data_IF_812007369419
#
_entry.id   IF_812007369419
#
_cell.length_a   1.000
_cell.length_b   1.000
_cell.length_c   1.000
_cell.angle_alpha   90.00
_cell.angle_beta   90.00
_cell.angle_gamma   90.00
#
_symmetry.space_group_name_H-M   'P 1'
#
loop_
_entity.id
_entity.type
_entity.pdbx_description
1 polymer ?
#
# COMPACT_ATOMS: atom_id res chain seq x y z
N UNK A 1 32.90 9.95 23.14
CA UNK A 1 33.52 8.56 22.73
C UNK A 1 32.41 8.76 21.52
N UNK A 2 33.65 8.17 20.32
CA UNK A 2 32.97 7.45 19.21
C UNK A 2 33.30 6.10 19.10
N UNK A 3 32.22 5.14 19.13
CA UNK A 3 32.26 3.91 19.80
C UNK A 3 31.93 2.88 18.53
N UNK A 4 31.79 1.45 18.07
CA UNK A 4 32.03 0.53 17.85
C UNK A 4 30.32 0.00 17.52
N UNK A 5 29.97 -0.61 17.24
CA UNK A 5 29.48 -1.63 17.11
C UNK A 5 28.57 -2.76 18.08
N UNK A 6 30.21 -3.07 18.06
CA UNK A 6 30.21 -4.02 19.27
C UNK A 6 30.15 -3.84 20.33
N UNK A 7 30.82 -2.99 20.22
CA UNK A 7 30.55 -2.01 21.89
C UNK A 7 29.33 -2.19 22.38
N UNK A 8 28.14 -1.71 21.57
CA UNK A 8 27.32 -1.24 21.67
C UNK A 8 26.42 -2.82 22.22
N UNK A 9 26.39 -4.30 21.43
CA UNK A 9 25.82 -5.07 21.44
C UNK A 9 26.53 -5.56 22.93
N UNK A 10 28.14 -5.52 23.00
CA UNK A 10 28.64 -5.98 24.74
C UNK A 10 27.80 -5.24 25.55
N UNK A 11 27.66 -3.80 25.57
CA UNK A 11 26.93 -3.27 26.92
C UNK A 11 25.81 -3.69 27.15
N UNK A 12 24.70 -4.53 26.00
CA UNK A 12 23.38 -4.82 26.06
C UNK A 12 23.57 -6.09 26.80
N UNK A 13 24.03 -6.94 26.01
CA UNK A 13 24.54 -8.43 26.64
C UNK A 13 25.56 -8.54 28.10
N UNK A 14 26.40 -7.30 29.03
CA UNK A 14 26.45 -7.17 29.78
C UNK A 14 25.81 -6.94 30.97
N UNK A 15 25.17 -5.68 30.92
CA UNK A 15 23.98 -5.02 31.41
C UNK A 15 22.75 -6.16 31.73
N UNK A 16 22.43 -6.91 30.86
CA UNK A 16 20.97 -8.63 30.90
C UNK A 16 21.39 -9.39 31.11
N UNK A 17 22.76 -9.69 31.45
CA UNK A 17 23.52 -11.24 31.49
C UNK A 17 22.72 -11.80 30.21
N UNK A 18 22.78 -11.63 29.45
CA UNK A 18 21.78 -12.26 28.10
C UNK A 18 22.77 -12.43 26.67
N UNK A 19 23.64 -13.32 26.20
CA UNK A 19 24.47 -13.94 25.15
C UNK A 19 23.55 -13.26 23.98
N UNK A 20 24.57 -12.03 23.30
CA UNK A 20 24.22 -11.38 22.21
C UNK A 20 25.06 -11.93 21.26
N UNK A 21 26.17 -12.96 21.11
CA UNK A 21 27.34 -13.45 20.35
C UNK A 21 26.47 -13.89 18.99
N UNK A 22 25.55 -14.95 18.81
CA UNK A 22 25.14 -14.85 17.76
C UNK A 22 23.81 -14.14 17.31
N UNK A 23 23.39 -12.75 18.19
CA UNK A 23 22.33 -11.57 17.64
C UNK A 23 23.97 -10.63 16.57
N UNK A 24 24.75 -10.73 17.36
CA UNK A 24 25.77 -9.72 16.32
C UNK A 24 25.95 -10.00 14.56
N UNK A 25 25.24 -11.38 14.40
CA UNK A 25 25.45 -11.77 12.73
C UNK A 25 24.86 -10.76 12.18
N UNK A 26 23.26 -10.14 12.42
CA UNK A 26 22.55 -9.30 11.86
C UNK A 26 23.22 -8.42 11.66
N UNK A 27 24.61 -7.80 12.16
CA UNK A 27 25.51 -6.60 11.63
C UNK A 27 26.42 -6.94 10.42
N UNK A 28 26.89 -8.16 10.43
CA UNK A 28 27.76 -8.85 9.63
C UNK A 28 26.94 -9.54 8.04
N UNK A 29 25.71 -9.74 7.72
CA UNK A 29 25.48 -10.20 7.13
C UNK A 29 24.25 -9.81 6.32
N UNK A 30 24.41 -9.57 5.12
CA UNK A 30 23.53 -8.72 4.69
C UNK A 30 22.38 -9.91 3.83
N UNK A 31 21.52 -9.32 3.10
CA UNK A 31 20.35 -9.91 2.78
C UNK A 31 19.09 -9.92 3.42
N UNK A 32 17.94 -10.31 2.84
CA UNK A 32 16.48 -9.92 3.65
C UNK A 32 16.20 -11.85 4.16
N UNK A 33 16.56 -12.24 5.54
CA UNK A 33 15.87 -13.66 5.83
C UNK A 33 14.36 -13.93 5.29
N UNK A 34 14.64 -15.26 5.01
CA UNK A 34 13.29 -15.88 4.49
C UNK A 34 12.93 -16.96 5.78
N UNK A 35 11.80 -17.06 6.62
CA UNK A 35 11.54 -17.95 7.26
C UNK A 35 10.18 -18.56 6.83
N UNK A 36 10.59 -19.96 6.53
CA UNK A 36 9.29 -20.71 6.53
C UNK A 36 9.01 -21.90 7.10
N UNK A 37 7.36 -21.50 7.81
CA UNK A 37 6.82 -21.78 8.59
C UNK A 37 5.50 -22.86 8.47
N UNK A 38 5.65 -24.66 8.70
CA UNK A 38 4.87 -25.24 8.74
C UNK A 38 4.18 -25.79 10.08
N UNK A 39 2.88 -25.19 10.00
CA UNK A 39 1.85 -25.98 11.49
C UNK A 39 1.58 -27.24 11.24
N UNK A 40 1.16 -28.37 12.31
CA UNK A 40 0.79 -29.77 12.74
C UNK A 40 0.25 -29.96 13.52
N UNK A 41 -1.28 -30.60 13.67
CA UNK A 41 -1.74 -30.77 14.79
C UNK A 41 -2.03 -32.07 14.98
N UNK A 42 -1.81 -32.13 15.76
CA UNK A 42 -2.07 -33.92 16.56
C UNK A 42 -3.26 -34.10 17.35
N UNK A 43 -4.35 -34.77 16.63
CA UNK A 43 -5.67 -34.74 17.18
C UNK A 43 -5.30 -35.91 18.39
N UNK A 44 -4.51 -37.10 18.88
CA UNK A 44 -4.49 -37.74 19.58
C UNK A 44 -3.98 -37.71 20.64
N UNK A 45 -2.68 -36.46 20.68
CA UNK A 45 -2.40 -36.01 21.64
C UNK A 45 -2.94 -34.47 22.27
N UNK A 46 -3.53 -34.07 21.03
CA UNK A 46 -3.97 -32.54 21.28
C UNK A 46 -2.75 -31.53 21.47
N UNK A 47 -1.81 -31.18 20.60
CA UNK A 47 -0.42 -31.11 20.28
C UNK A 47 -0.44 -29.90 19.25
N UNK A 48 -0.19 -28.89 18.91
CA UNK A 48 -0.14 -28.29 18.00
C UNK A 48 1.61 -27.61 17.65
N UNK A 49 1.79 -28.09 16.71
CA UNK A 49 3.78 -27.73 16.58
C UNK A 49 3.94 -26.60 15.00
N UNK A 50 4.54 -26.33 15.53
CA UNK A 50 4.96 -25.00 14.65
C UNK A 50 6.86 -25.54 14.47
N UNK A 51 6.95 -25.79 13.05
CA UNK A 51 8.32 -25.95 12.28
C UNK A 51 8.56 -24.52 11.87
N UNK A 52 9.92 -24.11 12.04
CA UNK A 52 10.33 -23.17 11.38
C UNK A 52 11.59 -23.32 10.72
N UNK A 53 11.87 -22.79 9.72
CA UNK A 53 13.33 -22.93 8.70
C UNK A 53 14.00 -21.52 8.63
N UNK A 54 14.74 -21.14 8.71
CA UNK A 54 15.81 -19.43 8.21
C UNK A 54 16.58 -20.28 7.10
N UNK A 55 16.51 -19.32 5.65
CA UNK A 55 17.16 -19.04 4.92
C UNK A 55 17.98 -17.97 4.36
N UNK A 56 18.30 -17.16 4.08
CA UNK A 56 19.02 -15.99 3.85
C UNK A 56 19.82 -15.73 1.99
N UNK A 57 18.99 -15.94 1.35
CA UNK A 57 18.85 -16.02 -0.16
C UNK A 57 19.91 -14.55 -0.63
N UNK A 58 19.59 -14.01 0.27
CA UNK A 58 20.43 -12.38 -0.40
C UNK A 58 21.95 -12.15 0.11
N UNK A 59 22.73 -12.99 0.85
CA UNK A 59 23.93 -12.75 1.43
C UNK A 59 25.17 -13.26 -0.20
N UNK A 60 25.89 -12.29 -0.34
CA UNK A 60 26.97 -12.95 -1.04
C UNK A 60 27.18 -14.08 -0.89
N UNK A 61 27.73 -14.76 -2.36
CA UNK A 61 27.89 -15.74 -2.12
C UNK A 61 29.11 -16.60 -1.10
N UNK A 62 30.24 -15.78 -0.95
CA UNK A 62 31.37 -16.03 -0.19
C UNK A 62 30.71 -15.53 1.51
N UNK A 63 29.70 -15.17 1.50
CA UNK A 63 29.66 -15.37 3.03
C UNK A 63 28.84 -16.68 3.74
N UNK A 64 29.61 -17.27 4.68
CA UNK A 64 29.00 -18.22 5.11
C UNK A 64 27.54 -17.77 5.70
N UNK A 65 26.64 -18.34 5.09
CA UNK A 65 25.28 -17.81 5.82
C UNK A 65 24.50 -18.85 6.65
N UNK A 66 25.61 -17.66 8.09
CA UNK A 66 25.19 -18.43 8.92
C UNK A 66 23.84 -18.28 9.46
N UNK A 67 23.06 -19.16 10.44
CA UNK A 67 21.50 -19.18 11.18
C UNK A 67 21.46 -17.70 12.26
N UNK A 68 20.48 -17.13 12.02
CA UNK A 68 20.51 -15.69 12.52
C UNK A 68 19.59 -16.17 13.97
N UNK A 69 20.11 -15.08 14.96
CA UNK A 69 19.26 -15.29 15.85
C UNK A 69 17.92 -14.57 15.65
N UNK A 70 17.14 -14.88 15.55
CA UNK A 70 15.73 -14.84 14.93
C UNK A 70 14.45 -14.64 16.21
N UNK A 71 14.01 -13.24 16.76
CA UNK A 71 13.21 -13.26 17.86
C UNK A 71 11.79 -13.36 16.84
N UNK A 72 10.63 -14.75 17.11
CA UNK A 72 9.68 -14.30 16.59
C UNK A 72 8.32 -14.77 17.59
N UNK A 73 7.68 -13.01 17.72
CA UNK A 73 6.83 -12.79 18.89
C UNK A 73 5.42 -13.90 17.96
N UNK A 74 4.74 -14.33 18.80
CA UNK A 74 3.71 -15.23 18.51
C UNK A 74 2.38 -15.24 19.10
N UNK A 75 1.00 -16.22 18.60
CA UNK A 75 0.30 -15.72 19.72
C UNK A 75 -0.29 -16.52 18.68
N UNK A 76 -1.58 -17.78 19.66
CA UNK A 76 -2.51 -18.60 18.47
C UNK A 76 -3.95 -18.06 18.85
N UNK A 77 -4.95 -18.14 17.98
CA UNK A 77 -6.16 -18.02 17.95
C UNK A 77 -7.15 -19.31 18.27
N UNK A 78 -8.15 -19.34 18.73
CA UNK A 78 -9.10 -20.63 18.25
C UNK A 78 -10.44 -20.27 17.79
N UNK A 79 -11.13 -20.76 17.30
CA UNK A 79 -12.36 -20.98 15.65
C UNK A 79 -12.94 -18.96 16.00
N UNK A 80 -12.98 -18.90 16.86
CA UNK A 80 -13.75 -17.78 17.72
C UNK A 80 -13.29 -16.41 18.05
N UNK A 81 -11.95 -16.72 17.65
CA UNK A 81 -10.77 -15.76 17.51
C UNK A 81 -10.37 -15.02 18.54
N UNK A 82 -10.90 -15.81 19.57
CA UNK A 82 -10.15 -15.75 20.92
C UNK A 82 -8.90 -16.31 21.19
N UNK A 83 -7.93 -15.22 22.14
CA UNK A 83 -6.43 -15.60 22.17
C UNK A 83 -6.86 -16.79 23.13
N UNK A 84 -5.44 -18.36 22.76
CA UNK A 84 -4.90 -19.38 23.78
C UNK A 84 -4.35 -18.64 24.47
N UNK A 85 -4.42 -18.96 25.51
CA UNK A 85 -2.79 -18.61 26.33
C UNK A 85 -1.62 -19.96 26.02
N UNK A 86 -0.93 -19.72 26.24
CA UNK A 86 0.36 -20.58 25.11
C UNK A 86 1.20 -19.88 25.88
N UNK A 87 2.69 -21.03 26.64
CA UNK A 87 4.04 -20.43 27.41
C UNK A 87 4.43 -21.15 25.98
N UNK A 88 5.46 -20.21 25.86
CA UNK A 88 6.35 -20.18 24.60
C UNK A 88 8.03 -20.14 25.38
N UNK A 89 8.14 -19.30 26.35
CA UNK A 89 9.65 -19.72 27.23
C UNK A 89 8.92 -18.76 28.32
N UNK A 90 10.64 -18.35 29.21
CA UNK A 90 10.24 -17.60 30.69
C UNK A 90 9.85 -16.20 30.13
N UNK A 91 10.01 -15.94 28.77
CA UNK A 91 9.57 -14.63 28.14
C UNK A 91 7.84 -14.78 27.67
N UNK A 92 7.14 -14.81 27.89
CA UNK A 92 5.60 -16.05 27.68
C UNK A 92 4.93 -15.32 25.90
N UNK A 93 5.79 -14.68 25.18
CA UNK A 93 5.45 -14.78 23.72
C UNK A 93 6.08 -14.52 22.77
N UNK A 94 7.60 -14.65 23.08
CA UNK A 94 8.88 -14.79 22.29
C UNK A 94 9.37 -16.03 22.21
N UNK A 95 9.62 -16.54 20.90
CA UNK A 95 10.33 -17.65 20.17
C UNK A 95 11.87 -17.57 19.50
N UNK A 96 12.96 -18.24 20.48
CA UNK A 96 14.05 -17.54 19.86
C UNK A 96 14.49 -18.89 18.96
N UNK A 97 14.05 -18.05 17.38
CA UNK A 97 14.92 -18.94 16.38
C UNK A 97 16.22 -18.91 16.15
N UNK A 98 17.11 -19.88 17.01
CA UNK A 98 18.81 -19.60 16.78
C UNK A 98 19.59 -20.69 15.80
N UNK A 99 18.65 -21.80 15.31
CA UNK A 99 19.26 -22.64 14.29
C UNK A 99 18.63 -22.70 13.04
N UNK A 100 18.78 -23.46 11.66
CA UNK A 100 18.78 -23.61 10.25
C UNK A 100 16.97 -23.99 10.57
N UNK A 101 16.77 -24.92 11.67
CA UNK A 101 15.37 -25.40 11.30
C UNK A 101 15.22 -25.53 13.36
N UNK A 102 14.00 -25.31 13.58
CA UNK A 102 13.62 -25.29 15.03
C UNK A 102 12.42 -25.69 15.34
N UNK A 103 11.49 -26.27 16.35
CA UNK A 103 10.00 -26.02 16.06
C UNK A 103 9.60 -26.14 17.63
N UNK A 104 8.45 -25.78 17.66
CA UNK A 104 8.11 -25.19 19.06
C UNK A 104 6.22 -26.12 18.73
N UNK A 105 6.16 -26.49 20.30
CA UNK A 105 5.24 -27.23 20.38
C UNK A 105 4.29 -27.24 21.55
N UNK A 106 3.01 -26.75 21.54
CA UNK A 106 2.12 -26.40 22.21
C UNK A 106 1.12 -27.76 22.37
N UNK A 107 1.06 -27.78 24.12
CA UNK A 107 0.36 -28.65 24.76
C UNK A 107 -1.43 -28.20 25.20
N UNK A 108 -1.93 -29.31 25.26
CA UNK A 108 -4.03 -28.92 25.35
C UNK A 108 -4.42 -28.20 24.50
N UNK A 109 -3.96 -28.21 23.14
CA UNK A 109 -4.62 -27.57 22.15
C UNK A 109 -6.06 -28.17 21.75
N UNK A 110 -7.40 -27.91 22.01
CA UNK A 110 -8.38 -28.91 21.92
C UNK A 110 -8.79 -29.01 20.30
N UNK A 111 -8.37 -27.77 19.39
CA UNK A 111 -8.64 -27.73 17.93
C UNK A 111 -7.51 -26.90 17.33
N UNK A 112 -7.19 -27.56 16.69
CA UNK A 112 -6.74 -26.62 15.54
C UNK A 112 -6.19 -25.17 15.96
N UNK A 113 -5.85 -24.53 16.03
CA UNK A 113 -5.85 -23.20 16.19
C UNK A 113 -5.12 -22.52 15.08
N UNK A 114 -5.34 -21.04 14.85
CA UNK A 114 -4.67 -20.17 13.84
C UNK A 114 -3.81 -19.81 14.69
N UNK A 115 -2.28 -19.70 13.73
CA UNK A 115 -1.06 -18.52 14.65
C UNK A 115 -1.18 -17.32 14.18
N UNK A 116 -1.08 -16.54 14.97
CA UNK A 116 -0.64 -14.86 15.00
C UNK A 116 0.95 -15.16 14.77
N UNK A 117 1.72 -15.00 13.83
CA UNK A 117 3.28 -15.52 13.53
C UNK A 117 3.75 -13.79 13.45
N UNK A 118 5.33 -13.44 13.69
CA UNK A 118 5.44 -12.49 13.72
C UNK A 118 5.15 -10.89 14.39
N UNK A 119 4.75 -11.12 15.50
CA UNK A 119 3.73 -10.10 15.95
C UNK A 119 4.88 -8.95 15.97
N UNK A 120 4.20 -7.92 15.60
CA UNK A 120 4.54 -6.32 16.29
C UNK A 120 6.12 -6.40 15.21
N UNK A 121 5.77 -7.31 14.12
CA UNK A 121 7.24 -7.57 12.63
C UNK A 121 8.43 -7.47 13.95
N UNK A 122 8.27 -8.85 14.68
CA UNK A 122 9.32 -8.94 15.50
C UNK A 122 10.91 -9.16 15.00
N UNK A 123 10.66 -9.57 13.57
CA UNK A 123 12.21 -9.54 13.04
C UNK A 123 11.94 -8.79 11.85
N UNK A 124 13.19 -8.68 11.34
CA UNK A 124 12.64 -7.62 9.92
C UNK A 124 13.18 -8.80 8.87
N UNK A 125 11.97 -10.27 8.65
CA UNK A 125 12.28 -11.08 7.38
C UNK A 125 11.08 -11.42 6.55
N UNK A 126 11.55 -12.27 5.37
CA UNK A 126 10.19 -12.57 4.66
C UNK A 126 9.35 -13.84 5.82
N UNK A 127 8.41 -14.24 6.17
CA UNK A 127 8.12 -15.02 6.95
C UNK A 127 7.22 -15.52 5.67
N UNK A 128 7.08 -17.26 5.23
CA UNK A 128 6.03 -17.56 4.65
C UNK A 128 5.30 -18.68 5.47
N UNK A 129 4.15 -18.70 5.20
CA UNK A 129 3.31 -19.63 6.26
C UNK A 129 1.63 -19.42 5.46
N UNK A 130 1.37 -21.13 5.21
CA UNK A 130 0.44 -21.02 4.17
C UNK A 130 -1.04 -21.07 4.95
N UNK A 131 -1.55 -19.54 5.30
CA UNK A 131 -2.83 -19.01 5.55
C UNK A 131 -3.80 -19.33 4.37
N UNK A 132 -5.42 -20.15 5.24
CA UNK A 132 -6.26 -20.08 3.99
C UNK A 132 -6.88 -18.65 4.20
N UNK A 133 -7.66 -18.39 3.40
CA UNK A 133 -8.50 -17.09 3.21
C UNK A 133 -9.52 -17.11 4.99
N UNK A 134 -9.99 -18.00 5.21
CA UNK A 134 -10.56 -18.48 6.02
C UNK A 134 -9.89 -17.68 7.67
N UNK A 135 -8.24 -18.23 7.59
CA UNK A 135 -7.37 -18.07 8.64
C UNK A 135 -6.87 -16.34 8.69
N UNK A 136 -7.28 -15.63 7.55
CA UNK A 136 -6.89 -14.51 7.21
C UNK A 136 -7.51 -13.67 7.85
N UNK A 137 -9.26 -14.45 7.42
CA UNK A 137 -10.08 -13.87 8.03
C UNK A 137 -10.24 -13.36 9.27
N UNK A 138 -10.34 -14.76 9.87
CA UNK A 138 -10.22 -14.76 11.41
C UNK A 138 -9.36 -13.90 11.96
N UNK A 139 -8.20 -13.68 11.69
CA UNK A 139 -6.68 -12.85 12.39
C UNK A 139 -7.62 -11.02 11.55
N UNK A 140 -8.00 -10.54 10.58
CA UNK A 140 -8.16 -9.39 10.35
C UNK A 140 -9.25 -8.73 11.52
N UNK A 141 -10.18 -9.84 11.27
CA UNK A 141 -11.42 -9.55 12.34
C UNK A 141 -10.78 -9.00 13.73
N UNK A 142 -9.81 -10.71 14.26
CA UNK A 142 -10.04 -10.31 15.67
C UNK A 142 -8.61 -10.36 16.41
N UNK A 143 -7.59 -10.88 15.32
CA UNK A 143 -6.33 -10.53 16.27
C UNK A 143 -5.58 -9.41 16.83
N UNK A 144 -5.16 -9.79 17.97
CA UNK A 144 -4.90 -9.26 19.46
C UNK A 144 -3.41 -8.37 19.08
N UNK A 145 -2.82 -8.67 17.99
CA UNK A 145 -1.70 -7.63 17.65
C UNK A 145 -1.95 -6.98 16.29
N UNK A 146 -1.54 -5.72 16.65
CA UNK A 146 -2.49 -4.59 15.61
C UNK A 146 -1.33 -4.60 14.07
N UNK A 147 -0.52 -4.91 14.39
CA UNK A 147 0.34 -4.85 13.16
C UNK A 147 0.09 -6.48 12.42
N UNK A 148 -0.50 -7.48 12.97
CA UNK A 148 -0.97 -8.39 12.20
C UNK A 148 -2.12 -8.67 11.89
N UNK A 149 -2.95 -8.39 12.74
CA UNK A 149 -4.44 -7.37 12.25
C UNK A 149 -4.78 -6.52 11.07
N UNK A 150 -3.82 -5.68 11.09
CA UNK A 150 -3.23 -5.02 9.84
C UNK A 150 -2.93 -5.75 8.57
N UNK A 151 -1.65 -6.58 8.66
CA UNK A 151 -1.42 -7.39 7.81
C UNK A 151 -2.04 -7.92 7.25
N UNK A 152 -2.89 -9.00 8.39
CA UNK A 152 -3.36 -9.95 7.56
C UNK A 152 -4.85 -9.22 6.63
N UNK A 153 -5.32 -8.20 7.01
CA UNK A 153 -6.09 -7.20 6.77
C UNK A 153 -5.72 -7.21 4.93
N UNK A 154 -4.47 -6.71 4.85
CA UNK A 154 -4.00 -6.44 3.60
C UNK A 154 -3.70 -7.70 2.66
N UNK A 155 -3.04 -8.85 3.18
CA UNK A 155 -2.78 -10.30 2.74
C UNK A 155 -4.34 -10.56 2.05
N UNK A 156 -5.61 -10.73 3.04
CA UNK A 156 -7.03 -11.30 2.89
C UNK A 156 -7.70 -10.23 1.40
N UNK A 157 -7.18 -8.69 1.62
CA UNK A 157 -7.47 -7.83 0.59
C UNK A 157 -7.03 -7.87 -1.18
N UNK A 158 -5.57 -8.46 -1.09
CA UNK A 158 -4.49 -8.47 -2.23
C UNK A 158 -4.96 -9.65 -2.63
N UNK A 159 -4.93 -11.15 -2.00
CA UNK A 159 -5.68 -12.43 -2.28
C UNK A 159 -7.08 -11.83 -2.88
N UNK A 160 -8.12 -11.35 -2.29
CA UNK A 160 -9.57 -11.10 -3.07
C UNK A 160 -9.44 -10.26 -4.31
N UNK A 161 -8.47 -9.19 -4.29
CA UNK A 161 -7.84 -8.41 -5.53
C UNK A 161 -8.07 -9.65 -6.50
N UNK A 162 -6.77 -9.97 -6.54
CA UNK A 162 -6.05 -11.28 -7.27
C UNK A 162 -6.91 -11.74 -7.86
N UNK A 163 -7.76 -12.67 -6.75
CA UNK A 163 -9.08 -13.61 -7.42
C UNK A 163 -9.81 -12.97 -8.55
N UNK A 164 -10.07 -11.59 -7.80
CA UNK A 164 -10.98 -11.05 -8.95
C UNK A 164 -10.49 -10.63 -10.26
N UNK A 165 -9.23 -10.30 -10.22
CA UNK A 165 -8.77 -10.14 -11.50
C UNK A 165 -9.04 -11.26 -12.35
N UNK A 166 -8.29 -12.46 -11.59
CA UNK A 166 -8.86 -13.74 -12.52
C UNK A 166 -10.14 -13.92 -13.17
N UNK A 167 -11.27 -13.71 -12.48
CA UNK A 167 -12.45 -13.26 -12.87
C UNK A 167 -12.71 -12.64 -13.94
N UNK A 168 -12.46 -11.04 -14.05
CA UNK A 168 -12.36 -10.29 -15.06
C UNK A 168 -11.90 -10.70 -16.43
N UNK A 169 -10.43 -11.49 -16.23
CA UNK A 169 -9.99 -11.93 -17.63
C UNK A 169 -10.52 -13.30 -18.11
N UNK A 170 -11.21 -14.15 -16.76
CA UNK A 170 -12.04 -14.60 -17.74
C UNK A 170 -13.98 -14.49 -17.66
N UNK A 171 -14.04 -13.40 -17.86
CA UNK A 171 -15.15 -12.46 -18.29
C UNK A 171 -16.48 -13.08 -17.51
N UNK A 172 -16.00 -13.50 -16.12
CA UNK A 172 -16.89 -13.96 -14.95
C UNK A 172 -16.96 -12.98 -13.90
N UNK A 173 -18.17 -12.87 -13.26
CA UNK A 173 -18.22 -11.41 -12.35
C UNK A 173 -17.34 -12.08 -10.78
N UNK A 174 -16.85 -11.17 -10.63
CA UNK A 174 -15.70 -11.38 -9.35
C UNK A 174 -16.74 -12.02 -7.82
N UNK A 175 -16.54 -12.97 -7.15
CA UNK A 175 -16.97 -12.90 -5.46
C UNK A 175 -15.59 -11.98 -4.80
N UNK A 176 -16.05 -11.27 -4.43
CA UNK A 176 -15.21 -10.74 -3.50
C UNK A 176 -15.02 -11.20 -1.81
N UNK A 177 -16.28 -12.19 -1.79
CA UNK A 177 -16.33 -12.97 -0.19
C UNK A 177 -17.00 -12.14 0.91
N UNK A 178 -16.64 -12.73 1.85
CA UNK A 178 -17.41 -11.74 3.25
C UNK A 178 -15.76 -11.47 4.26
N UNK A 179 -15.30 -12.24 3.69
CA UNK A 179 -13.64 -11.80 5.10
C UNK A 179 -13.47 -10.11 5.01
N UNK A 180 -13.13 -9.70 3.45
CA UNK A 180 -13.20 -8.00 3.62
C UNK A 180 -13.81 -7.63 4.56
N UNK A 181 -15.01 -7.51 3.94
CA UNK A 181 -16.04 -6.75 4.76
C UNK A 181 -16.42 -6.99 5.89
N UNK A 182 -16.45 -8.57 6.52
CA UNK A 182 -15.92 -8.47 7.85
C UNK A 182 -15.06 -7.55 8.56
N UNK A 183 -13.95 -7.23 8.23
CA UNK A 183 -12.41 -6.78 8.48
C UNK A 183 -13.03 -5.68 8.54
N UNK A 184 -13.64 -5.03 7.38
CA UNK A 184 -13.87 -3.65 7.16
C UNK A 184 -15.04 -2.93 8.48
N UNK A 185 -16.20 -3.74 8.43
CA UNK A 185 -17.17 -3.56 10.15
C UNK A 185 -16.41 -3.73 11.16
N UNK A 186 -15.40 -4.65 11.25
CA UNK A 186 -14.70 -4.53 12.82
C UNK A 186 -13.84 -3.31 12.65
N UNK A 187 -13.56 -2.54 11.52
CA UNK A 187 -12.62 -1.42 11.69
C UNK A 187 -13.29 -0.31 12.17
N UNK A 188 -14.34 0.02 11.27
CA UNK A 188 -15.74 0.71 11.60
C UNK A 188 -16.22 0.74 13.02
N UNK A 189 -15.90 -0.72 13.77
CA UNK A 189 -16.68 -0.50 15.20
C UNK A 189 -15.54 -0.27 16.03
N UNK A 190 -14.55 -0.10 15.78
CA UNK A 190 -13.54 0.32 16.52
C UNK A 190 -13.56 1.60 17.56
N UNK A 191 -12.63 1.67 18.65
CA UNK A 191 -12.74 2.60 19.56
C UNK A 191 -12.17 4.20 18.82
N UNK A 192 -13.12 5.10 18.93
CA UNK A 192 -12.80 6.55 18.67
C UNK A 192 -10.93 7.19 18.98
N UNK A 193 -10.53 6.44 19.64
CA UNK A 193 -8.74 6.51 20.08
C UNK A 193 -8.04 5.66 18.64
N UNK A 194 -8.49 4.85 18.51
CA UNK A 194 -7.95 4.19 17.45
C UNK A 194 -8.11 4.49 16.50
N UNK A 195 -9.13 5.54 15.84
CA UNK A 195 -9.60 6.18 14.15
C UNK A 195 -8.30 5.81 12.71
N UNK A 196 -7.08 6.53 13.65
CA UNK A 196 -5.61 5.95 12.78
C UNK A 196 -5.81 4.90 12.39
N UNK A 197 -5.86 3.61 13.29
CA UNK A 197 -5.59 2.07 13.13
C UNK A 197 -6.57 1.86 12.35
N UNK A 198 -7.94 2.30 12.21
CA UNK A 198 -8.85 1.87 11.81
C UNK A 198 -9.16 2.20 10.12
N UNK A 199 -8.15 3.34 9.89
CA UNK A 199 -8.04 4.22 8.52
C UNK A 199 -6.83 3.07 7.95
N UNK A 200 -6.03 2.74 8.92
CA UNK A 200 -5.17 1.57 7.83
C UNK A 200 -5.54 0.15 7.46
N UNK A 201 -6.57 -0.14 8.07
CA UNK A 201 -7.47 -1.23 8.15
C UNK A 201 -7.86 -0.82 6.84
N UNK A 202 -8.84 -0.02 6.67
CA UNK A 202 -10.01 0.25 5.71
C UNK A 202 -9.27 0.72 4.42
N UNK A 203 -8.00 1.06 4.24
CA UNK A 203 -6.93 1.50 3.44
C UNK A 203 -6.47 -0.09 2.50
N UNK A 204 -7.09 -0.25 1.08
CA UNK A 204 -7.07 -1.01 0.37
C UNK A 204 -5.81 -0.98 -0.47
N UNK A 205 -4.63 -2.01 -0.95
CA UNK A 205 -3.57 -1.99 -1.13
C UNK A 205 -3.65 -1.33 -2.45
N UNK A 206 -2.01 -0.47 -2.62
CA UNK A 206 -2.13 0.35 -3.76
C UNK A 206 -1.99 -0.73 -5.05
N UNK A 207 -2.65 -0.16 -6.61
CA UNK A 207 -2.50 -0.54 -7.57
C UNK A 207 -0.74 -0.89 -7.94
N UNK A 208 -0.31 -0.21 -8.27
CA UNK A 208 1.11 -0.79 -7.83
C UNK A 208 1.33 -1.50 -7.10
N UNK A 209 1.17 -1.88 -5.89
CA UNK A 209 1.05 -3.34 -4.75
C UNK A 209 0.93 -3.94 -5.44
N UNK A 210 -0.67 -4.17 -5.80
CA UNK A 210 -0.93 -5.24 -6.61
C UNK A 210 -0.17 -5.38 -7.82
N UNK A 211 0.24 -4.90 -8.81
CA UNK A 211 1.14 -4.89 -9.72
C UNK A 211 2.20 -6.18 -9.50
N UNK A 212 3.08 -5.76 -8.03
CA UNK A 212 4.15 -6.47 -7.26
C UNK A 212 4.11 -8.15 -7.60
N UNK A 213 2.77 -8.27 -6.65
CA UNK A 213 1.74 -9.78 -6.82
C UNK A 213 1.89 -10.88 -7.64
N UNK A 214 1.85 -9.85 -9.25
CA UNK A 214 1.26 -10.51 -10.58
C UNK A 214 2.81 -10.60 -11.28
N UNK A 215 3.07 -11.96 -12.15
CA UNK A 215 3.94 -12.61 -12.95
C UNK A 215 3.64 -11.50 -14.35
N UNK A 216 2.28 -11.17 -14.85
CA UNK A 216 2.25 -9.92 -16.02
C UNK A 216 1.27 -9.54 -15.70
N UNK A 217 1.45 -7.97 -15.09
CA UNK A 217 0.29 -7.42 -14.87
C UNK A 217 -0.68 -6.70 -16.04
N UNK A 218 -1.36 -6.24 -15.74
CA UNK A 218 -2.91 -6.23 -16.09
C UNK A 218 -3.76 -4.94 -15.71
N UNK A 219 -2.99 -3.58 -15.94
CA UNK A 219 -3.50 -2.27 -15.30
C UNK A 219 -5.52 -2.48 -15.24
N UNK A 220 -5.84 -2.85 -16.33
CA UNK A 220 -7.44 -2.04 -16.56
C UNK A 220 -8.01 -2.96 -15.55
N UNK A 221 -8.02 -4.83 -15.23
CA UNK A 221 -8.04 -5.58 -14.41
C UNK A 221 -8.16 -5.46 -12.83
N UNK A 222 -6.78 -4.33 -12.45
CA UNK A 222 -6.29 -4.10 -11.62
C UNK A 222 -7.28 -2.84 -11.11
N UNK A 223 -7.47 -2.17 -11.85
CA UNK A 223 -8.31 -0.80 -11.27
C UNK A 223 -10.09 -1.59 -11.80
N UNK A 224 -10.25 -2.05 -12.30
CA UNK A 224 -11.89 -2.91 -11.83
C UNK A 224 -11.97 -4.02 -11.00
N UNK A 225 -10.79 -4.64 -10.73
CA UNK A 225 -11.20 -4.97 -9.06
C UNK A 225 -10.86 -4.35 -8.02
N UNK A 226 -10.06 -3.69 -7.71
CA UNK A 226 -10.08 -2.44 -6.86
C UNK A 226 -11.00 -1.48 -6.51
N UNK A 227 -12.15 -1.10 -7.65
CA UNK A 227 -13.11 -0.49 -7.88
C UNK A 227 -14.14 -1.37 -7.30
N UNK A 228 -14.22 -2.70 -7.45
CA UNK A 228 -15.67 -3.36 -7.38
C UNK A 228 -15.39 -4.04 -5.82
N UNK A 229 -14.08 -4.48 -5.77
CA UNK A 229 -13.93 -4.32 -4.20
C UNK A 229 -14.54 -3.65 -3.46
N UNK A 230 -14.09 -1.94 -3.86
CA UNK A 230 -14.03 -0.84 -2.89
C UNK A 230 -15.63 -0.39 -2.74
N UNK A 231 -16.54 -0.73 -4.10
CA UNK A 231 -18.09 -0.66 -4.49
C UNK A 231 -18.48 -1.86 -3.53
N UNK A 232 -18.24 -3.05 -3.19
CA UNK A 232 -18.91 -3.85 -2.51
C UNK A 232 -18.76 -3.78 -1.32
N UNK A 233 -17.61 -3.59 -0.82
CA UNK A 233 -17.16 -3.02 0.92
C UNK A 233 -18.46 -1.74 1.17
N UNK A 234 -17.94 -0.52 0.47
CA UNK A 234 -19.10 0.84 0.49
C UNK A 234 -20.76 0.48 0.46
N UNK A 235 -20.84 -0.40 -0.35
CA UNK A 235 -22.74 -0.79 -0.32
C UNK A 235 -23.26 -2.29 0.67
N UNK A 236 -22.20 -2.66 1.13
CA UNK A 236 -22.65 -3.78 2.44
C UNK A 236 -22.27 -3.06 3.97
N UNK A 237 -21.72 -1.97 3.83
CA UNK A 237 -21.42 -0.95 5.05
C UNK A 237 -21.90 0.19 4.75
N UNK A 238 -22.92 0.66 3.95
CA UNK A 238 -23.36 1.95 3.56
C UNK A 238 -23.61 2.80 4.88
N UNK A 239 -24.57 2.28 5.58
CA UNK A 239 -24.65 2.93 6.75
C UNK A 239 -23.55 3.15 7.69
N UNK A 240 -23.44 2.47 7.97
CA UNK A 240 -21.91 2.19 8.72
C UNK A 240 -21.19 3.51 8.59
N UNK A 241 -20.92 3.67 7.32
CA UNK A 241 -19.71 4.98 6.64
C UNK A 241 -20.58 5.78 6.94
N UNK A 242 -21.76 6.24 6.36
CA UNK A 242 -21.84 7.16 7.14
C UNK A 242 -22.19 7.70 8.66
N UNK A 243 -22.89 6.97 9.45
CA UNK A 243 -22.68 6.69 10.41
C UNK A 243 -21.40 7.47 11.30
N UNK A 244 -20.35 6.58 10.64
CA UNK A 244 -18.62 6.80 11.08
C UNK A 244 -18.46 8.21 10.64
N UNK A 245 -18.46 8.93 9.38
CA UNK A 245 -18.48 10.10 8.86
C UNK A 245 -19.15 11.27 9.88
N UNK A 246 -20.49 10.84 10.07
CA UNK A 246 -21.45 11.88 10.56
C UNK A 246 -20.92 12.15 12.49
N UNK A 247 -20.27 11.11 12.81
CA UNK A 247 -19.62 10.93 14.25
C UNK A 247 -18.23 11.56 14.47
N UNK A 248 -17.40 11.55 13.10
CA UNK A 248 -16.29 12.34 13.42
C UNK A 248 -16.01 13.81 12.40
N UNK A 249 -17.30 14.47 12.28
CA UNK A 249 -17.55 15.91 12.57
C UNK A 249 -17.51 16.22 13.78
N UNK A 250 -16.82 16.71 14.31
CA UNK A 250 -16.51 17.83 15.33
C UNK A 250 -16.76 18.78 15.12
N UNK A 251 -17.13 19.87 14.40
CA UNK A 251 -17.11 21.28 13.85
C UNK A 251 -16.40 22.16 14.76
N UNK A 252 -15.53 21.74 15.15
CA UNK A 252 -14.38 21.89 16.11
C UNK A 252 -13.53 23.12 15.64
N UNK A 253 -12.68 23.98 16.01
CA UNK A 253 -11.33 24.11 15.42
C UNK A 253 -10.47 23.26 15.21
N UNK A 254 -9.51 23.64 14.48
CA UNK A 254 -8.52 22.78 14.00
C UNK A 254 -7.88 22.70 14.80
N UNK A 255 -7.73 21.14 15.03
CA UNK A 255 -6.53 20.62 15.98
C UNK A 255 -5.56 19.79 15.32
N UNK A 256 -4.20 19.85 15.18
CA UNK A 256 -3.03 19.04 14.84
C UNK A 256 -2.88 17.85 15.63
N UNK A 257 -3.43 17.30 16.86
CA UNK A 257 -3.46 16.52 17.67
C UNK A 257 -3.08 15.03 16.90
N UNK A 258 -2.83 13.80 17.51
CA UNK A 258 -3.09 12.47 16.99
C UNK A 258 -4.01 11.75 16.68
N UNK A 259 -4.99 12.37 17.59
CA UNK A 259 -6.18 11.92 17.67
C UNK A 259 -7.32 12.84 16.87
N UNK A 260 -7.01 14.15 16.95
CA UNK A 260 -7.54 14.73 15.87
C UNK A 260 -7.43 14.36 14.18
N UNK A 261 -5.73 14.27 13.94
CA UNK A 261 -5.40 13.31 12.82
C UNK A 261 -6.38 12.26 12.08
N UNK A 262 -6.35 11.36 13.76
CA UNK A 262 -7.00 9.56 13.04
C UNK A 262 -8.38 9.91 12.81
N UNK A 263 -9.38 10.95 13.60
CA UNK A 263 -10.37 11.28 13.44
C UNK A 263 -11.05 11.64 12.29
N UNK A 264 -9.99 12.34 11.24
CA UNK A 264 -10.18 13.32 10.10
C UNK A 264 -9.50 12.24 9.40
N UNK A 265 -8.64 11.04 9.71
CA UNK A 265 -8.44 10.24 8.48
C UNK A 265 -9.33 9.18 8.54
N UNK A 266 -9.97 8.85 9.38
CA UNK A 266 -11.41 7.94 9.81
C UNK A 266 -12.64 8.47 8.69
N UNK A 267 -12.74 9.87 9.02
CA UNK A 267 -14.06 10.71 8.53
C UNK A 267 -13.64 10.48 6.81
N UNK A 268 -12.64 10.87 6.18
CA UNK A 268 -12.12 10.86 4.90
C UNK A 268 -12.01 9.44 3.94
N UNK A 269 -11.57 8.76 4.67
CA UNK A 269 -11.53 7.34 4.50
C UNK A 269 -12.91 6.51 3.91
N UNK A 270 -13.86 6.92 5.20
CA UNK A 270 -15.47 6.81 5.15
C UNK A 270 -16.03 7.79 3.87
N UNK A 271 -16.04 9.05 3.78
CA UNK A 271 -16.43 9.29 2.79
C UNK A 271 -15.79 9.14 0.96
N UNK A 272 -14.54 8.46 1.06
CA UNK A 272 -14.34 8.07 0.02
C UNK A 272 -14.71 6.74 -0.93
N UNK A 273 -15.32 5.64 0.79
CA UNK A 273 -15.78 4.53 0.74
C UNK A 273 -17.28 5.30 -0.44
N UNK A 274 -17.88 6.09 0.23
CA UNK A 274 -19.54 6.61 0.32
C UNK A 274 -19.57 7.17 -1.10
N UNK A 275 -18.86 7.74 -1.49
CA UNK A 275 -18.67 7.96 -3.04
C UNK A 275 -18.40 7.36 -4.09
N UNK A 276 -17.73 6.06 -3.75
CA UNK A 276 -17.50 5.18 -4.25
C UNK A 276 -19.40 4.78 -4.76
N UNK A 277 -20.00 4.51 -4.50
CA UNK A 277 -22.00 4.65 -4.97
C UNK A 277 -22.07 5.41 -5.37
N UNK A 278 -21.67 6.62 -5.83
CA UNK A 278 -22.25 7.57 -7.01
C UNK A 278 -23.56 8.36 -6.88
N UNK A 279 -23.86 8.10 -5.26
CA UNK A 279 -25.40 8.68 -4.90
C UNK A 279 -24.98 10.41 -4.99
N UNK A 280 -25.89 11.10 -5.80
CA UNK A 280 -26.01 12.54 -5.90
C UNK A 280 -26.17 13.25 -4.46
N UNK A 281 -26.22 12.34 -3.15
CA UNK A 281 -26.59 13.16 -2.12
C UNK A 281 -25.28 12.94 -0.89
N UNK A 282 -24.43 11.83 -1.34
CA UNK A 282 -22.78 12.14 -1.35
C UNK A 282 -22.09 12.60 -1.84
N UNK A 283 -22.19 13.06 -2.66
CA UNK A 283 -21.63 13.85 -3.80
C UNK A 283 -21.71 15.25 -3.65
N UNK A 284 -22.94 15.83 -2.94
CA UNK A 284 -23.39 17.03 -2.08
C UNK A 284 -22.54 17.51 -0.89
N UNK A 285 -22.63 16.09 -0.50
CA UNK A 285 -21.93 16.05 0.97
C UNK A 285 -20.42 15.98 1.14
N UNK A 286 -20.17 15.64 0.13
CA UNK A 286 -18.58 15.63 -0.46
C UNK A 286 -18.18 16.77 -1.11
N UNK A 287 -18.74 17.64 -1.87
CA UNK A 287 -18.61 19.08 -2.38
C UNK A 287 -19.33 20.18 -0.79
N UNK A 288 -19.94 20.29 -0.16
CA UNK A 288 -20.26 20.72 1.17
C UNK A 288 -18.89 20.81 2.23
N UNK A 289 -18.27 19.47 2.39
CA UNK A 289 -16.82 19.11 3.08
C UNK A 289 -15.95 20.04 2.42
N UNK A 290 -15.85 19.87 1.21
CA UNK A 290 -14.65 20.67 0.50
C UNK A 290 -15.08 22.38 0.35
N UNK A 291 -16.18 23.06 0.74
CA UNK A 291 -16.04 23.97 0.85
C UNK A 291 -16.23 24.82 2.25
N UNK A 292 -16.35 24.17 3.24
CA UNK A 292 -16.68 24.23 4.38
C UNK A 292 -15.63 23.92 5.58
N UNK A 293 -14.48 22.84 4.97
CA UNK A 293 -13.87 22.38 5.63
C UNK A 293 -12.63 23.69 6.16
N UNK A 294 -12.66 23.57 7.52
CA UNK A 294 -11.29 24.71 8.11
C UNK A 294 -10.13 24.27 8.29
N UNK A 295 -9.55 23.45 7.47
CA UNK A 295 -8.36 22.90 7.02
C UNK A 295 -7.82 21.96 5.41
N UNK A 296 -6.72 21.63 5.23
CA UNK A 296 -6.42 21.75 3.70
C UNK A 296 -6.50 19.96 3.62
N UNK A 297 -6.31 19.29 4.86
CA UNK A 297 -6.72 17.65 4.70
C UNK A 297 -8.31 17.11 4.43
N UNK A 298 -9.25 17.88 4.64
CA UNK A 298 -10.58 17.39 4.83
C UNK A 298 -11.31 17.95 3.68
N UNK A 299 -10.49 19.23 2.90
CA UNK A 299 -10.35 19.90 1.39
C UNK A 299 -9.87 18.85 0.55
N UNK A 300 -8.54 18.90 0.77
CA UNK A 300 -7.90 17.77 -0.16
C UNK A 300 -8.70 16.48 -0.05
N UNK A 301 -8.97 15.65 0.72
CA UNK A 301 -10.29 14.15 0.41
C UNK A 301 -11.18 14.34 -0.38
N UNK A 302 -11.74 15.69 0.12
CA UNK A 302 -13.12 15.87 -0.73
C UNK A 302 -13.02 16.23 -2.43
N UNK A 303 -11.48 16.86 -2.42
CA UNK A 303 -11.47 17.23 -4.11
C UNK A 303 -11.17 15.95 -4.70
N UNK A 304 -10.28 15.12 -4.09
CA UNK A 304 -9.83 13.88 -4.48
C UNK A 304 -11.07 12.92 -4.55
N UNK A 305 -11.50 12.48 -4.13
CA UNK A 305 -12.90 12.51 -4.01
C UNK A 305 -13.95 12.54 -5.48
N UNK A 306 -13.80 14.18 -5.60
CA UNK A 306 -14.89 14.31 -6.33
C UNK A 306 -14.06 14.39 -7.81
N UNK A 307 -12.88 14.98 -7.99
CA UNK A 307 -11.92 14.51 -9.28
C UNK A 307 -12.16 13.33 -9.50
N UNK A 308 -12.64 11.64 -8.90
CA UNK A 308 -12.54 10.72 -9.39
C UNK A 308 -13.87 10.35 -10.03
N UNK A 309 -14.94 11.43 -10.07
CA UNK A 309 -16.76 11.21 -9.89
C UNK A 309 -16.77 11.74 -11.51
N UNK A 310 -17.49 11.21 -11.96
CA UNK A 310 -18.29 11.99 -13.56
C UNK A 310 -19.35 12.72 -13.02
N UNK A 311 -19.88 13.16 -11.86
CA UNK A 311 -21.06 14.41 -11.69
C UNK A 311 -20.58 16.18 -11.71
N UNK A 312 -21.56 16.35 -11.95
CA UNK A 312 -21.27 17.87 -11.74
C UNK A 312 -20.88 18.39 -11.39
N UNK A 313 -20.30 18.03 -10.02
CA UNK A 313 -20.21 18.91 -8.81
C UNK A 313 -18.54 18.68 -8.76
N UNK A 314 -17.78 17.21 -9.70
CA UNK A 314 -16.17 17.63 -9.94
C UNK A 314 -16.02 18.81 -10.56
N UNK A 315 -16.63 19.56 -11.52
CA UNK A 315 -16.29 20.86 -11.81
C UNK A 315 -16.12 21.84 -11.40
N UNK A 316 -17.75 22.27 -10.38
CA UNK A 316 -17.72 23.27 -9.53
C UNK A 316 -16.55 23.01 -8.62
N UNK A 317 -16.45 21.78 -7.94
CA UNK A 317 -15.32 21.51 -6.76
C UNK A 317 -13.70 21.95 -7.37
N UNK A 318 -13.33 21.84 -8.75
CA UNK A 318 -12.46 21.85 -9.37
C UNK A 318 -11.88 23.40 -9.48
N UNK A 319 -12.96 23.57 -10.23
CA UNK A 319 -13.38 25.76 -9.89
C UNK A 319 -12.84 26.12 -8.73
N UNK A 320 -13.98 25.72 -7.76
CA UNK A 320 -13.79 26.37 -6.51
C UNK A 320 -12.57 26.20 -6.06
N UNK A 321 -12.11 25.47 -6.18
CA UNK A 321 -10.31 25.04 -5.42
C UNK A 321 -9.60 25.93 -5.85
N UNK A 322 -9.97 26.27 -7.65
CA UNK A 322 -8.58 27.28 -8.06
C UNK A 322 -8.88 28.40 -7.67
N UNK A 323 -9.98 28.54 -7.99
CA UNK A 323 -10.12 30.06 -7.75
C UNK A 323 -9.88 30.41 -5.96
N UNK A 324 -10.05 29.86 -5.09
CA UNK A 324 -9.67 29.92 -3.73
C UNK A 324 -8.43 30.31 -3.68
N UNK A 325 -7.45 29.16 -4.28
CA UNK A 325 -6.23 28.83 -3.48
C UNK A 325 -5.29 29.45 -4.80
N UNK A 326 -5.54 29.99 -6.07
CA UNK A 326 -4.84 30.16 -7.53
C UNK A 326 -3.15 31.25 -7.07
N UNK A 327 -3.78 32.47 -5.64
CA UNK A 327 -2.70 33.04 -5.35
C UNK A 327 -1.39 31.85 -4.50
N UNK A 328 -1.95 31.05 -3.96
CA UNK A 328 -0.95 30.31 -3.31
C UNK A 328 -0.42 28.33 -4.54
N UNK A 329 1.15 29.24 -4.70
CA UNK A 329 1.13 28.19 -5.59
C UNK A 329 1.46 26.83 -5.21
N UNK A 330 2.26 26.58 -4.00
CA UNK A 330 1.91 25.16 -3.42
C UNK A 330 0.60 24.57 -3.51
N UNK A 331 -0.03 25.36 -3.53
CA UNK A 331 -1.66 24.55 -3.30
C UNK A 331 -2.10 24.12 -4.93
N UNK A 332 -1.78 25.23 -5.30
CA UNK A 332 -2.12 24.88 -6.91
C UNK A 332 -1.07 23.93 -7.50
N UNK A 333 -0.05 22.98 -7.21
CA UNK A 333 0.76 21.56 -7.64
C UNK A 333 -0.61 20.85 -6.58
N UNK A 334 -1.32 20.97 -5.49
CA UNK A 334 -2.19 20.06 -5.58
C UNK A 334 -3.28 19.78 -6.77
N UNK A 335 -3.84 20.77 -6.71
CA UNK A 335 -4.80 20.66 -7.84
C UNK A 335 -4.54 20.24 -8.71
N UNK A 336 -2.80 20.23 -9.26
CA UNK A 336 -2.56 19.56 -10.41
C UNK A 336 -2.40 18.62 -10.40
N UNK A 337 -2.14 17.67 -9.26
CA UNK A 337 -1.84 16.05 -9.16
C UNK A 337 -2.90 15.16 -8.80
N UNK A 338 -4.13 16.51 -8.15
CA UNK A 338 -5.70 15.50 -8.42
C UNK A 338 -6.15 15.40 -9.51
N UNK A 339 -5.68 16.20 -10.01
CA UNK A 339 -6.63 15.97 -12.15
C UNK A 339 -5.75 14.93 -12.54
N UNK A 340 -4.25 14.77 -12.40
CA UNK A 340 -3.25 13.84 -13.32
C UNK A 340 -3.33 12.71 -12.58
N UNK A 341 -3.73 12.72 -10.98
CA UNK A 341 -4.02 10.83 -10.56
C UNK A 341 -5.13 10.31 -10.48
N UNK A 342 -6.28 11.25 -11.10
CA UNK A 342 -7.43 10.97 -11.61
C UNK A 342 -7.70 9.26 -12.71
N UNK A 343 -8.65 8.62 -12.02
CA UNK A 343 -9.04 7.46 -12.56
C UNK A 343 -10.03 7.22 -13.97
N UNK A 344 -10.42 8.61 -14.14
CA UNK A 344 -11.77 8.95 -15.18
C UNK A 344 -11.24 8.22 -16.77
N UNK A 345 -12.40 8.05 -17.81
CA UNK A 345 -11.62 7.98 -19.06
C UNK A 345 -10.89 9.09 -19.68
N UNK A 346 -11.30 10.06 -19.66
CA UNK A 346 -10.47 10.94 -20.51
C UNK A 346 -8.99 11.85 -19.38
N UNK A 347 -8.08 11.38 -18.55
CA UNK A 347 -7.84 11.89 -17.44
C UNK A 347 -6.04 12.22 -18.71
N UNK A 348 -5.93 11.80 -18.73
CA UNK A 348 -4.80 12.13 -20.43
C UNK A 348 -4.75 13.42 -21.07
N UNK A 349 -6.42 13.42 -21.86
CA UNK A 349 -6.56 14.70 -22.33
C UNK A 349 -6.76 16.04 -21.42
N UNK A 350 -7.05 15.84 -20.30
CA UNK A 350 -7.29 16.60 -19.32
C UNK A 350 -5.88 17.15 -19.38
N UNK A 351 -4.64 16.10 -18.64
CA UNK A 351 -3.24 16.78 -18.16
C UNK A 351 -2.54 17.59 -19.25
N UNK A 352 -2.64 16.82 -20.59
CA UNK A 352 -2.73 17.84 -21.74
C UNK A 352 -3.34 19.10 -21.73
N UNK A 353 -4.38 19.29 -21.51
CA UNK A 353 -5.18 20.69 -21.47
C UNK A 353 -4.58 21.36 -20.26
N UNK A 354 -3.97 20.90 -19.00
CA UNK A 354 -3.74 21.92 -18.15
C UNK A 354 -2.37 22.21 -18.16
N UNK A 355 -2.03 21.48 -18.95
CA UNK A 355 -0.37 21.65 -19.79
C UNK A 355 -0.44 22.94 -20.59
N UNK A 356 -1.68 23.47 -20.52
CA UNK A 356 -2.12 25.06 -21.48
C UNK A 356 -2.33 25.96 -20.49
N UNK A 357 -2.52 25.66 -19.31
CA UNK A 357 -3.21 26.57 -17.80
C UNK A 357 -1.99 27.16 -17.62
N UNK A 358 -2.75 28.77 -17.66
CA UNK A 358 -1.39 29.95 -16.91
C UNK A 358 -0.74 29.62 -16.21
N UNK A 359 -1.21 28.93 -15.04
CA UNK A 359 -0.08 28.32 -13.79
C UNK A 359 0.41 27.23 -14.64
N UNK A 360 0.43 26.46 -15.42
CA UNK A 360 1.30 25.72 -15.65
C UNK A 360 2.60 26.34 -16.56
N UNK A 361 3.97 25.99 -16.23
CA UNK A 361 5.03 26.44 -16.33
C UNK A 361 6.20 25.02 -16.74
N UNK A 362 6.32 24.54 -17.33
CA UNK A 362 7.30 23.78 -17.74
C UNK A 362 8.69 23.92 -17.44
N UNK A 363 8.90 25.11 -16.91
CA UNK A 363 10.32 25.36 -16.21
C UNK A 363 10.48 25.17 -15.27
N UNK A 364 9.51 25.42 -14.57
CA UNK A 364 8.84 25.01 -12.77
C UNK A 364 9.14 23.46 -12.56
N UNK A 365 10.32 23.30 -11.93
CA UNK A 365 10.45 21.79 -11.22
C UNK A 365 9.02 21.15 -10.44
N UNK A 366 8.53 22.41 -9.77
CA UNK A 366 7.00 21.79 -8.79
C UNK A 366 5.79 21.50 -9.64
N UNK A 367 5.57 22.11 -11.25
CA UNK A 367 4.69 22.30 -12.08
C UNK A 367 4.83 20.93 -12.76
N UNK A 368 6.16 21.04 -13.21
CA UNK A 368 6.46 19.65 -14.03
C UNK A 368 5.79 18.01 -13.02
N UNK A 369 6.51 18.30 -12.22
CA UNK A 369 6.35 16.87 -11.21
C UNK A 369 4.81 17.46 -10.59
N UNK A 370 3.75 17.82 -10.38
CA UNK A 370 2.60 17.92 -9.97
C UNK A 370 1.65 17.66 -10.40
N UNK A 371 1.72 17.57 -12.40
CA UNK A 371 0.88 17.84 -13.34
C UNK A 371 1.77 16.30 -13.91
N UNK A 372 2.88 16.19 -14.76
CA UNK A 372 3.48 15.27 -15.56
C UNK A 372 4.02 14.24 -14.87
N UNK A 373 4.67 14.51 -13.79
CA UNK A 373 5.49 13.37 -12.83
C UNK A 373 3.93 12.93 -12.27
N UNK A 374 2.74 13.23 -11.50
CA UNK A 374 1.85 13.09 -11.02
C UNK A 374 1.39 11.95 -11.94
N UNK A 375 1.00 11.94 -13.04
CA UNK A 375 0.16 11.30 -14.14
C UNK A 375 1.27 10.07 -14.64
N UNK A 376 2.58 10.18 -15.03
CA UNK A 376 3.62 9.30 -14.99
C UNK A 376 3.83 8.12 -13.88
N UNK A 377 4.02 8.35 -12.74
CA UNK A 377 3.96 8.00 -11.51
C UNK A 377 3.23 7.16 -10.80
N UNK A 378 1.75 8.50 -10.72
CA UNK A 378 0.93 7.98 -9.85
C UNK A 378 -0.30 7.87 -10.63
N UNK A 379 -0.91 7.82 -11.51
CA UNK A 379 -1.56 7.39 -12.08
C UNK A 379 -1.54 6.23 -13.50
N UNK A 380 -1.37 5.15 -12.60
CA UNK A 380 -1.20 3.44 -13.41
C UNK A 380 -2.11 2.43 -14.26
N UNK A 381 -3.09 3.41 -14.07
CA UNK A 381 -4.41 2.59 -15.37
C UNK A 381 -4.31 3.56 -16.89
N UNK A 382 -4.03 5.06 -16.40
CA UNK A 382 -3.80 5.99 -17.40
C UNK A 382 -1.99 5.81 -18.22
N UNK A 383 -1.11 5.75 -17.16
CA UNK A 383 0.15 5.52 -17.29
C UNK A 383 0.37 4.65 -18.09
N UNK A 384 -0.64 3.48 -18.10
CA UNK A 384 -0.24 2.28 -18.37
C UNK A 384 -1.36 1.69 -19.54
N UNK A 385 -1.87 2.47 -20.00
CA UNK A 385 -3.26 2.68 -20.96
C UNK A 385 -3.12 1.98 -22.23
N UNK A 386 -3.83 0.41 -22.47
CA UNK A 386 -3.90 -0.69 -23.45
C UNK A 386 -3.28 0.03 -25.07
N UNK A 387 -3.71 1.35 -24.81
CA UNK A 387 -3.02 1.79 -26.59
C UNK A 387 -1.70 2.30 -26.44
N UNK A 388 -1.10 2.37 -25.42
CA UNK A 388 -0.04 3.14 -25.09
C UNK A 388 0.00 4.32 -24.92
N UNK A 389 -0.95 5.48 -25.25
CA UNK A 389 -0.84 6.78 -24.83
C UNK A 389 -0.34 7.50 -23.94
N UNK A 390 -0.37 6.84 -22.24
CA UNK A 390 0.79 7.36 -21.32
C UNK A 390 2.51 7.13 -21.57
N UNK A 391 2.65 6.31 -22.59
CA UNK A 391 3.96 6.17 -22.46
C UNK A 391 4.32 7.22 -23.50
N UNK A 392 3.74 7.09 -24.71
CA UNK A 392 4.06 8.15 -25.86
C UNK A 392 4.32 9.33 -24.88
N UNK A 393 2.78 10.13 -24.30
CA UNK A 393 2.90 11.63 -23.96
C UNK A 393 3.91 11.39 -23.00
N UNK A 394 4.69 10.42 -21.92
CA UNK A 394 5.92 10.47 -21.04
C UNK A 394 7.16 10.64 -21.89
N UNK A 395 7.45 9.48 -23.05
CA UNK A 395 8.25 9.87 -23.94
C UNK A 395 8.34 11.23 -24.35
N UNK A 396 7.35 12.32 -24.79
CA UNK A 396 6.85 13.25 -25.49
C UNK A 396 7.79 14.40 -24.63
N UNK A 397 7.20 14.26 -22.88
CA UNK A 397 7.97 14.89 -22.29
C UNK A 397 9.03 14.68 -21.78
N UNK A 398 9.41 14.02 -21.37
CA UNK A 398 10.96 13.64 -20.94
C UNK A 398 12.09 13.98 -22.30
N UNK A 399 11.73 14.44 -23.37
CA UNK A 399 12.73 14.89 -24.25
C UNK A 399 12.39 16.13 -24.10
N UNK A 400 11.08 16.87 -24.14
CA UNK A 400 10.93 18.17 -23.56
C UNK A 400 11.56 18.65 -22.79
N UNK A 401 11.55 17.70 -21.58
CA UNK A 401 12.56 18.52 -20.18
C UNK A 401 13.82 18.34 -20.07
N UNK A 402 14.13 17.21 -20.84
CA UNK A 402 15.60 17.38 -20.73
C UNK A 402 16.74 17.69 -20.88
N UNK A 403 16.41 19.12 -21.88
CA UNK A 403 17.07 20.00 -22.10
C UNK A 403 17.46 21.31 -21.64
N UNK A 404 16.12 21.06 -20.53
CA UNK A 404 15.58 22.39 -19.71
C UNK A 404 15.97 21.79 -17.85
N UNK A 405 15.98 20.63 -17.56
CA UNK A 405 16.10 20.07 -16.28
C UNK A 405 16.10 18.32 -16.60
N UNK A 406 17.56 17.68 -17.03
CA UNK A 406 17.91 16.64 -16.63
C UNK A 406 17.87 15.51 -15.98
N UNK A 407 17.30 16.08 -14.13
CA UNK A 407 17.52 15.32 -13.33
C UNK A 407 15.63 14.57 -13.43
N UNK A 408 15.11 16.04 -14.11
CA UNK A 408 13.68 15.93 -13.35
C UNK A 408 13.09 14.81 -14.62
N UNK A 409 14.09 15.14 -15.78
CA UNK A 409 13.85 14.39 -17.26
C UNK A 409 13.77 12.17 -16.64
N UNK A 410 15.33 12.18 -15.91
CA UNK A 410 15.88 10.75 -15.48
C UNK A 410 15.00 10.48 -14.70
N UNK A 411 14.31 11.08 -13.75
CA UNK A 411 13.23 10.71 -12.76
C UNK A 411 11.76 10.36 -13.59
N UNK A 412 11.47 11.17 -14.11
CA UNK A 412 10.60 10.76 -14.93
C UNK A 412 10.31 9.31 -15.71
N UNK A 413 11.80 9.23 -16.56
CA UNK A 413 12.48 7.86 -17.41
C UNK A 413 12.18 6.60 -16.51
N UNK A 414 12.04 6.72 -15.10
CA UNK A 414 12.36 5.66 -13.78
C UNK A 414 10.53 5.32 -14.09
N UNK A 415 9.51 5.88 -14.56
CA UNK A 415 8.10 5.31 -14.26
C UNK A 415 8.43 4.33 -15.65
N UNK A 416 8.89 4.14 -16.47
CA UNK A 416 9.04 2.99 -16.84
C UNK A 416 10.03 1.64 -16.48
N UNK A 417 10.44 1.92 -15.17
CA UNK A 417 11.35 0.35 -14.83
C UNK A 417 10.96 -1.01 -14.99
N UNK A 418 9.49 -1.05 -14.53
CA UNK A 418 8.63 -2.42 -14.78
C UNK A 418 7.46 -2.44 -16.05
N UNK A 419 8.11 -2.28 -16.66
CA UNK A 419 7.55 -1.98 -18.24
C UNK A 419 7.87 -3.33 -18.45
N UNK A 420 8.54 -4.68 -18.83
CA UNK A 420 8.73 -5.68 -19.24
C UNK A 420 7.59 -6.53 -18.08
N UNK A 421 6.76 -6.22 -16.80
CA UNK A 421 6.26 -7.39 -16.47
C UNK A 421 4.69 -7.08 -16.97
N UNK A 422 4.70 -5.92 -17.91
CA UNK A 422 3.04 -6.20 -18.60
C UNK A 422 3.05 -7.18 -19.79
N UNK A 423 1.84 -7.19 -20.38
CA UNK A 423 1.48 -7.95 -21.11
C UNK A 423 2.60 -7.23 -22.47
N UNK A 424 2.70 -8.80 -23.69
CA UNK A 424 3.06 -8.24 -24.92
C UNK A 424 2.88 -7.29 -25.67
N UNK A 425 1.62 -6.58 -25.57
CA UNK A 425 1.39 -4.95 -26.25
C UNK A 425 1.90 -4.27 -25.27
N UNK A 426 1.67 -4.18 -24.14
CA UNK A 426 1.64 -2.82 -23.19
C UNK A 426 3.44 -2.73 -23.63
N UNK A 427 4.18 -3.79 -23.13
CA UNK A 427 5.80 -4.06 -23.60
C UNK A 427 6.12 -3.51 -24.91
N UNK A 428 5.82 -3.55 -26.34
CA UNK A 428 5.84 -3.24 -27.46
C UNK A 428 5.53 -1.21 -27.49
N UNK A 429 4.59 -0.83 -26.68
CA UNK A 429 4.51 0.36 -26.93
C UNK A 429 5.10 1.21 -25.53
N UNK A 430 5.58 0.66 -24.60
CA UNK A 430 7.13 1.14 -23.63
C UNK A 430 8.26 1.13 -24.55
N UNK A 431 7.98 -0.31 -24.78
CA UNK A 431 9.58 -0.36 -25.56
C UNK A 431 9.86 1.27 -26.79
N UNK A 432 8.51 1.01 -27.63
CA UNK A 432 8.86 2.43 -28.86
C UNK A 432 8.87 3.69 -28.36
N UNK A 433 8.23 3.78 -26.95
CA UNK A 433 8.23 5.01 -26.22
C UNK A 433 9.82 5.55 -25.86
N UNK A 434 10.41 4.29 -25.04
CA UNK A 434 12.19 4.22 -24.92
C UNK A 434 13.12 4.75 -25.88
N UNK A 435 12.70 4.13 -27.31
CA UNK A 435 13.73 4.04 -28.43
C UNK A 435 13.77 5.30 -28.87
N UNK A 436 11.93 6.06 -28.75
CA UNK A 436 11.82 7.32 -28.82
C UNK A 436 12.81 8.44 -28.22
N UNK A 437 12.66 8.01 -26.87
CA UNK A 437 13.42 8.80 -26.00
C UNK A 437 15.21 8.44 -26.29
N UNK A 438 15.66 7.04 -26.71
CA UNK A 438 17.06 7.07 -26.54
C UNK A 438 17.88 7.40 -28.10
N UNK A 439 16.41 7.58 -28.83
CA UNK A 439 17.33 8.48 -30.29
C UNK A 439 16.58 9.80 -30.58
N UNK A 440 16.30 10.31 -29.32
CA UNK A 440 16.19 11.90 -29.18
C UNK A 440 17.40 12.71 -29.67
N UNK A 441 17.50 13.75 -29.97
CA UNK A 441 18.98 14.30 -30.09
C UNK A 441 19.43 15.34 -28.98
N UNK A 442 20.77 15.31 -28.61
CA UNK A 442 21.02 16.09 -27.08
C UNK A 442 20.65 15.82 -26.13
N UNK A 443 20.35 14.45 -25.66
CA UNK A 443 19.57 13.96 -24.53
C UNK A 443 20.99 13.95 -23.43
N UNK A 444 20.35 14.40 -22.22
CA UNK A 444 21.49 13.87 -21.02
C UNK A 444 22.26 12.75 -20.68
N UNK A 445 23.33 12.69 -19.93
CA UNK A 445 23.95 11.70 -19.95
C UNK A 445 22.63 10.64 -18.65
N UNK A 446 22.12 11.47 -17.38
CA UNK A 446 21.66 10.90 -16.34
C UNK A 446 20.20 10.17 -17.36
N UNK A 447 19.83 10.64 -18.17
CA UNK A 447 18.29 10.31 -19.37
C UNK A 447 18.90 9.15 -19.68
N UNK A 448 19.70 9.28 -20.61
CA UNK A 448 20.43 8.19 -21.16
C UNK A 448 21.37 7.02 -20.64
N UNK A 449 21.41 6.99 -19.24
CA UNK A 449 21.94 5.89 -18.77
C UNK A 449 20.42 5.59 -17.95
N UNK A 450 19.59 5.91 -17.79
CA UNK A 450 17.92 5.67 -16.80
C UNK A 450 17.07 4.58 -18.36
N UNK A 451 17.32 5.59 -19.47
CA UNK A 451 16.90 4.72 -20.13
C UNK A 451 17.26 3.56 -20.99
N UNK A 452 18.67 3.18 -21.01
CA UNK A 452 20.04 2.45 -21.78
C UNK A 452 19.39 1.01 -20.44
N UNK A 453 19.28 1.71 -19.18
CA UNK A 453 19.54 0.78 -18.17
C UNK A 453 17.66 -0.20 -18.37
N UNK A 454 17.25 0.93 -18.87
CA UNK A 454 15.13 0.26 -18.97
C UNK A 454 15.08 -0.52 -19.88
N UNK A 455 16.44 -0.30 -21.01
CA UNK A 455 16.32 -1.26 -22.29
C UNK A 455 17.19 -2.40 -22.59
N UNK A 456 17.88 -2.59 -21.15
CA UNK A 456 19.13 -3.88 -20.76
C UNK A 456 18.16 -4.79 -20.15
#
# INVERSE_FOLDING_TARGET
QAVRTEEFVSAMSDANSFDLTQFSLWYHQAGTPIINVESQYDISSNEYTLTFSQENVGAEPDTNNLPLHIPIKLGLLNDNGEEIPVPIDDHQEVFALRDARQSITFNNISKPPVPSLLRDFSAPVILKYDYSESDLALLAAHDADPFNRWEASQKLAVGTILDAILAFQGKRLPDYGQGVINASRMALEMPRTESAYATEILTLPSASYIAEQMETVDPEAILLARTGLKTQIASSLEDRFAEVYMATDNGSDYDPSASSAGARSLRNISLSYMMELQKSEVQNLCLNQLQNSNNMTDCMAALGALANSESPQRHTALEWFYDKWKAEQLVIDKWFSVQATATLPNTLANVRELMKHPDFDIKNPNRVRSLIGAFCQGNHSHFNAADGSGYYFAAEQICAIDPLNSQIAARLARSFDRWRQFSEQHQSHAKEALLTIKTAKDLSKDTTEVVARALS
#
